data_IF_366571374774
#
_entry.id   IF_366571374774
#
_cell.length_a   1.000
_cell.length_b   1.000
_cell.length_c   1.000
_cell.angle_alpha   90.00
_cell.angle_beta   90.00
_cell.angle_gamma   90.00
#
_symmetry.space_group_name_H-M   'P 1'
#
loop_
_entity.id
_entity.type
_entity.pdbx_description
1 polymer ?
#
# COMPACT_ATOMS: atom_id res chain seq x y z
N UNK A 1 3.88 5.78 7.98
CA UNK A 1 3.51 5.86 6.62
C UNK A 1 1.70 6.14 6.81
N UNK A 2 1.00 6.85 6.04
CA UNK A 2 -0.86 7.15 6.32
C UNK A 2 -1.30 6.30 5.19
N UNK A 3 -2.38 5.69 4.87
CA UNK A 3 -2.82 5.21 4.07
C UNK A 3 -4.62 5.82 4.66
N UNK A 4 -5.14 6.39 3.22
CA UNK A 4 -5.92 6.35 2.68
C UNK A 4 -7.24 5.90 1.56
N UNK A 5 -8.28 5.44 2.22
CA UNK A 5 -9.04 4.65 0.73
C UNK A 5 -10.26 5.61 0.55
N UNK A 6 -10.37 5.71 -0.60
CA UNK A 6 -11.44 5.87 -1.79
C UNK A 6 -12.30 5.12 -2.44
N UNK A 7 -13.05 4.98 -1.82
CA UNK A 7 -14.42 4.30 -2.05
C UNK A 7 -15.47 4.94 -3.06
N UNK A 8 -16.66 4.34 -3.59
CA UNK A 8 -17.39 4.45 -4.64
C UNK A 8 -17.82 3.81 -5.55
N UNK A 9 -18.82 3.84 -6.23
CA UNK A 9 -18.95 3.20 -7.62
C UNK A 9 -18.60 3.53 -8.62
N UNK A 10 -18.11 2.69 -9.99
CA UNK A 10 -17.65 3.16 -11.02
C UNK A 10 -18.25 4.41 -11.41
N UNK A 11 -17.72 5.54 -12.14
CA UNK A 11 -18.25 7.06 -12.84
C UNK A 11 -18.11 8.01 -11.62
N UNK A 12 -17.80 7.61 -10.58
CA UNK A 12 -18.39 8.85 -9.32
C UNK A 12 -17.11 9.65 -9.67
N UNK A 13 -16.06 9.60 -9.80
CA UNK A 13 -14.87 10.21 -9.91
C UNK A 13 -13.70 10.35 -8.91
N UNK A 14 -13.59 9.09 -8.46
CA UNK A 14 -12.22 8.68 -7.98
C UNK A 14 -11.25 8.70 -8.56
N UNK A 15 -11.18 8.13 -9.89
CA UNK A 15 -9.46 8.73 -9.96
C UNK A 15 -9.13 9.50 -10.63
N UNK A 16 -9.85 10.60 -10.57
CA UNK A 16 -10.03 12.26 -10.97
C UNK A 16 -9.30 12.65 -9.66
N UNK A 17 -10.16 12.30 -8.58
CA UNK A 17 -10.07 13.15 -7.16
C UNK A 17 -8.34 12.35 -7.01
N UNK A 18 -8.00 11.72 -6.89
CA UNK A 18 -6.97 10.82 -6.37
C UNK A 18 -5.80 11.19 -7.13
N UNK A 19 -5.65 11.68 -8.68
CA UNK A 19 -4.96 11.75 -9.57
C UNK A 19 -4.76 13.69 -8.81
N UNK A 20 -5.71 14.44 -8.80
CA UNK A 20 -5.72 15.65 -8.12
C UNK A 20 -4.75 15.72 -6.82
N UNK A 21 -5.43 14.58 -5.76
CA UNK A 21 -4.37 14.65 -4.41
C UNK A 21 -3.28 14.84 -4.54
N UNK A 22 -2.85 13.60 -5.92
CA UNK A 22 -1.62 13.24 -5.64
C UNK A 22 -0.74 14.74 -5.63
N UNK A 23 -1.03 15.06 -6.79
CA UNK A 23 -0.37 16.48 -7.09
C UNK A 23 0.06 17.28 -5.75
N UNK A 24 -1.58 17.47 -5.40
CA UNK A 24 -1.60 18.45 -4.06
C UNK A 24 -0.19 18.17 -2.79
N UNK A 25 -0.88 17.06 -2.80
CA UNK A 25 0.59 16.11 -1.80
C UNK A 25 2.14 16.13 -2.05
N UNK A 26 2.13 15.98 -3.74
CA UNK A 26 3.72 16.23 -4.11
C UNK A 26 3.69 17.66 -3.53
N UNK A 27 3.28 18.37 -3.71
CA UNK A 27 3.65 19.87 -3.59
C UNK A 27 3.59 20.14 -1.79
N UNK A 28 3.24 19.84 -1.33
CA UNK A 28 3.40 19.87 -0.15
C UNK A 28 4.80 18.96 0.80
N UNK A 29 5.33 18.59 -0.40
CA UNK A 29 6.42 17.78 0.03
C UNK A 29 6.53 16.30 0.30
N UNK A 30 5.23 15.70 0.29
CA UNK A 30 4.69 14.21 0.62
C UNK A 30 5.41 13.37 -0.66
N UNK A 31 6.16 12.33 0.06
CA UNK A 31 5.92 10.97 -1.48
C UNK A 31 4.46 10.58 -0.77
N UNK A 32 4.26 9.81 -2.35
CA UNK A 32 2.65 9.64 -2.36
C UNK A 32 3.04 8.06 -3.07
N UNK A 33 2.04 7.21 -2.86
CA UNK A 33 2.19 5.54 -3.60
C UNK A 33 0.26 5.29 -3.60
N UNK A 34 0.45 4.97 -4.30
CA UNK A 34 -1.27 4.69 -5.18
C UNK A 34 -1.38 2.85 -5.30
N UNK A 35 -2.49 2.35 -4.26
CA UNK A 35 -2.67 1.07 -4.34
C UNK A 35 -3.70 1.32 -5.25
N UNK A 36 -4.26 0.62 -6.59
CA UNK A 36 -5.33 0.68 -6.99
C UNK A 36 -5.97 -1.35 -7.31
N UNK A 37 -7.20 -1.54 -7.17
CA UNK A 37 -7.81 -2.69 -7.45
C UNK A 37 -8.70 -2.31 -8.81
N UNK A 38 -7.51 -3.20 -9.35
CA UNK A 38 -8.58 -3.98 -11.19
C UNK A 38 -9.12 -4.86 -11.03
N UNK A 39 -10.48 -4.58 -11.78
CA UNK A 39 -11.42 -5.41 -11.59
C UNK A 39 -11.35 -6.54 -13.22
N UNK A 40 -10.47 -6.26 -13.96
CA UNK A 40 -10.51 -6.61 -15.01
C UNK A 40 -8.60 -7.03 -15.58
N UNK A 41 -8.46 -8.16 -15.80
CA UNK A 41 -6.95 -8.25 -16.44
C UNK A 41 -6.49 -7.31 -17.14
N UNK A 42 -5.19 -6.96 -16.65
CA UNK A 42 -4.35 -5.76 -16.87
C UNK A 42 -2.89 -6.46 -17.38
N UNK A 43 -2.52 -5.64 -17.98
CA UNK A 43 -1.23 -5.89 -18.82
C UNK A 43 -0.19 -4.61 -18.81
N UNK A 44 1.23 -4.64 -18.77
CA UNK A 44 1.58 -3.08 -17.89
C UNK A 44 3.21 -3.38 -18.89
N UNK A 45 2.91 -4.83 -18.98
CA UNK A 45 4.58 -4.77 -19.90
C UNK A 45 4.23 -5.03 -21.94
N UNK A 46 5.55 -5.10 -22.43
CA UNK A 46 5.37 -4.82 -23.95
C UNK A 46 5.44 -6.08 -24.19
N UNK A 47 4.73 -6.81 -25.26
CA UNK A 47 5.10 -8.15 -25.75
C UNK A 47 6.03 -8.15 -26.82
N UNK A 48 6.63 -9.18 -26.50
CA UNK A 48 8.37 -9.01 -27.22
C UNK A 48 9.54 -8.65 -27.13
N UNK A 49 9.20 -7.96 -25.70
CA UNK A 49 10.26 -7.41 -24.98
C UNK A 49 10.90 -8.45 -24.04
N UNK A 50 12.24 -8.03 -23.66
CA UNK A 50 12.69 -9.14 -23.00
C UNK A 50 11.72 -9.65 -21.70
N UNK A 51 11.37 -8.53 -20.67
CA UNK A 51 10.40 -8.76 -19.54
C UNK A 51 9.31 -9.76 -20.06
N UNK A 52 8.62 -9.50 -20.83
CA UNK A 52 7.53 -10.21 -21.52
C UNK A 52 7.63 -11.57 -21.80
N UNK A 53 9.00 -11.81 -22.71
CA UNK A 53 9.83 -12.85 -22.71
C UNK A 53 10.02 -14.03 -21.84
N UNK A 54 10.17 -13.40 -20.64
CA UNK A 54 10.48 -13.88 -19.16
C UNK A 54 9.46 -14.65 -18.25
N UNK A 55 8.64 -13.50 -18.54
CA UNK A 55 6.65 -13.83 -17.96
C UNK A 55 6.36 -15.23 -18.85
N UNK A 56 6.51 -14.68 -20.73
CA UNK A 56 6.22 -16.28 -21.21
C UNK A 56 7.01 -17.50 -20.78
N UNK A 57 7.94 -17.92 -20.49
CA UNK A 57 9.03 -18.52 -20.14
C UNK A 57 8.63 -19.40 -18.14
N UNK A 58 7.36 -18.58 -18.21
CA UNK A 58 7.48 -18.99 -16.59
C UNK A 58 8.37 -18.31 -15.48
N UNK A 59 8.75 -17.00 -15.65
CA UNK A 59 9.19 -16.85 -14.23
C UNK A 59 8.06 -16.53 -13.26
N UNK A 60 8.08 -16.44 -12.02
CA UNK A 60 7.11 -16.51 -11.37
C UNK A 60 6.93 -14.63 -11.00
N UNK A 61 8.26 -14.17 -11.03
CA UNK A 61 8.21 -12.50 -10.67
C UNK A 61 9.58 -11.71 -11.78
N UNK A 62 9.33 -11.00 -12.14
CA UNK A 62 10.39 -9.93 -13.01
C UNK A 62 10.37 -8.91 -12.37
N UNK A 63 11.67 -8.47 -11.98
CA UNK A 63 12.34 -7.35 -11.79
C UNK A 63 12.59 -6.61 -12.47
N UNK A 64 12.68 -5.22 -13.20
CA UNK A 64 13.10 -4.67 -14.12
C UNK A 64 13.46 -2.96 -13.26
N UNK A 65 15.08 -2.89 -13.71
CA UNK A 65 15.17 -1.34 -12.69
C UNK A 65 16.26 -1.00 -14.08
N UNK A 66 16.16 0.76 -13.96
CA UNK A 66 16.81 1.48 -14.65
C UNK A 66 17.80 2.57 -13.44
N UNK A 67 18.60 3.75 -14.02
CA UNK A 67 18.64 5.09 -13.29
C UNK A 67 17.47 5.73 -12.39
N UNK A 68 15.87 5.62 -13.37
CA UNK A 68 15.12 6.15 -12.91
C UNK A 68 13.88 5.83 -12.18
N UNK A 69 13.90 4.24 -12.81
CA UNK A 69 12.48 3.49 -12.32
C UNK A 69 12.85 2.10 -12.12
N UNK A 70 11.83 1.62 -11.42
CA UNK A 70 12.01 0.38 -11.15
C UNK A 70 10.27 -0.42 -11.66
N UNK A 71 10.08 -1.59 -11.99
CA UNK A 71 9.12 -2.42 -12.08
C UNK A 71 8.88 -3.63 -11.46
N UNK A 72 7.97 -4.01 -10.95
CA UNK A 72 7.71 -5.67 -10.30
C UNK A 72 6.71 -5.99 -11.23
N UNK A 73 6.65 -7.12 -11.72
CA UNK A 73 5.89 -7.81 -12.04
C UNK A 73 6.01 -9.20 -11.58
N UNK A 74 4.78 -9.86 -11.20
CA UNK A 74 4.68 -10.72 -10.28
C UNK A 74 2.61 -11.88 -10.93
N UNK A 75 3.29 -13.03 -11.77
CA UNK A 75 2.15 -13.91 -12.29
C UNK A 75 2.01 -14.59 -11.00
N UNK A 76 0.53 -14.81 -10.80
CA UNK A 76 0.10 -15.60 -10.06
C UNK A 76 -0.60 -16.80 -10.58
N UNK A 77 0.00 -18.28 -9.92
CA UNK A 77 0.16 -19.86 -10.55
C UNK A 77 -1.43 -19.97 -10.46
N UNK A 78 -1.99 -19.58 -9.29
CA UNK A 78 -3.45 -19.75 -9.50
C UNK A 78 -4.01 -18.49 -9.28
N UNK A 79 -5.74 -18.75 -9.14
CA UNK A 79 -6.14 -16.83 -9.50
C UNK A 79 -6.04 -16.70 -7.58
N UNK A 80 -5.61 -15.79 -7.43
CA UNK A 80 -5.49 -14.74 -6.46
C UNK A 80 -5.83 -13.54 -6.09
N UNK A 81 -6.96 -13.28 -5.06
CA UNK A 81 -6.97 -12.19 -4.84
C UNK A 81 -6.18 -11.15 -3.66
N UNK A 82 -4.97 -10.76 -3.43
CA UNK A 82 -4.18 -9.94 -3.19
C UNK A 82 -4.94 -9.03 -1.95
N UNK A 83 -5.42 -8.91 -0.65
CA UNK A 83 -5.84 -8.21 0.27
C UNK A 83 -5.33 -6.66 -0.34
N UNK A 84 -6.14 -5.63 0.25
CA UNK A 84 -5.15 -4.09 0.25
C UNK A 84 -3.68 -4.15 1.31
N UNK A 85 -3.95 -5.14 2.37
CA UNK A 85 -2.72 -4.87 3.10
C UNK A 85 -1.47 -5.78 2.89
N UNK A 86 -2.22 -6.72 1.81
CA UNK A 86 -1.14 -7.32 1.17
C UNK A 86 0.14 -6.10 0.01
N UNK A 87 -0.96 -5.63 -0.81
CA UNK A 87 -0.55 -4.80 -1.58
C UNK A 87 0.49 -3.26 -0.90
N UNK A 88 -0.48 -3.41 0.15
CA UNK A 88 0.21 -1.98 1.02
C UNK A 88 2.01 -2.57 1.52
N UNK A 89 1.74 -3.56 1.69
CA UNK A 89 3.30 -4.30 2.35
C UNK A 89 4.38 -4.33 0.89
N UNK A 90 3.68 -4.37 -0.45
CA UNK A 90 4.90 -4.10 -1.11
C UNK A 90 5.42 -2.63 -1.40
N UNK A 91 4.89 -1.64 -0.90
CA UNK A 91 5.19 -0.25 -0.81
C UNK A 91 6.39 0.20 0.80
N UNK A 92 7.26 0.80 0.26
CA UNK A 92 8.00 1.26 1.07
C UNK A 92 8.40 2.64 1.06
N UNK A 93 8.80 3.53 1.88
CA UNK A 93 9.56 4.92 1.36
C UNK A 93 8.80 5.76 1.08
N UNK A 94 7.81 6.19 1.48
CA UNK A 94 6.25 7.30 1.22
C UNK A 94 5.41 7.72 2.64
N UNK A 95 5.13 9.15 2.27
CA UNK A 95 4.31 9.47 3.35
C UNK A 95 2.57 8.83 2.99
N UNK A 96 2.40 9.09 2.34
CA UNK A 96 1.20 8.55 1.99
C UNK A 96 1.01 7.40 0.99
N UNK A 97 -0.47 6.56 1.54
CA UNK A 97 -0.26 5.56 0.52
C UNK A 97 -2.67 6.15 0.39
N UNK A 98 -2.67 6.75 -1.03
CA UNK A 98 -3.77 6.62 -1.93
C UNK A 98 -4.50 5.39 -2.45
N UNK A 99 -5.94 4.76 -1.52
CA UNK A 99 -5.65 3.12 -1.78
C UNK A 99 -7.45 3.96 -3.19
N UNK A 100 -7.53 3.30 -3.84
CA UNK A 100 -8.23 3.40 -4.84
C UNK A 100 -9.17 2.01 -5.47
N UNK A 101 -10.03 2.14 -4.83
CA UNK A 101 -11.45 0.64 -4.86
C UNK A 101 -11.17 0.15 -3.58
N UNK A 102 -11.45 -1.54 -3.68
CA UNK A 102 -11.18 -2.36 -1.91
C UNK A 102 -12.23 -1.70 -1.06
N UNK A 103 -13.64 -1.07 -1.43
CA UNK A 103 -14.40 -0.55 -1.00
C UNK A 103 -15.11 -1.68 0.12
N UNK A 104 -14.91 -2.66 0.63
CA UNK A 104 -14.70 -3.38 1.69
C UNK A 104 -14.03 -3.37 2.64
N UNK A 105 -12.61 -2.80 2.27
CA UNK A 105 -11.72 -3.12 2.76
C UNK A 105 -11.78 -2.35 4.04
N UNK A 106 -11.01 -2.54 5.43
CA UNK A 106 -11.39 -2.32 6.77
C UNK A 106 -10.01 -0.94 7.10
N UNK A 107 -9.90 -0.30 5.99
CA UNK A 107 -9.00 1.09 5.69
C UNK A 107 -9.99 2.28 6.40
N UNK A 108 -9.85 3.17 6.74
CA UNK A 108 -10.38 4.20 6.53
C UNK A 108 -10.47 5.25 5.41
N UNK A 109 -11.53 5.69 4.41
CA UNK A 109 -11.93 6.01 3.57
C UNK A 109 -12.80 6.84 3.37
N UNK A 110 -12.40 7.59 2.16
CA UNK A 110 -13.67 8.82 1.44
C UNK A 110 -14.18 8.11 0.64
N UNK A 111 -15.80 8.04 1.04
CA UNK A 111 -16.96 7.93 -0.27
C UNK A 111 -16.53 9.10 -1.15
N UNK A 112 -16.90 8.65 -2.28
CA UNK A 112 -16.42 9.41 -3.80
C UNK A 112 -18.37 9.51 -3.90
N UNK A 113 -19.06 9.66 -4.15
CA UNK A 113 -20.15 10.12 -4.55
C UNK A 113 -21.00 10.95 -5.30
N UNK A 114 -21.90 10.48 -6.38
CA UNK A 114 -22.53 11.13 -7.36
C UNK A 114 -23.97 11.29 -7.30
N UNK A 115 -24.94 12.07 -7.48
CA UNK A 115 -26.03 11.86 -7.14
C UNK A 115 -26.31 10.99 -8.94
N UNK A 116 -25.35 11.79 -10.14
CA UNK A 116 -25.54 11.48 -11.55
C UNK A 116 -26.00 9.77 -11.96
N UNK A 117 -24.61 9.34 -10.90
CA UNK A 117 -24.60 7.80 -10.76
C UNK A 117 -25.66 6.60 -10.26
N UNK A 118 -26.69 7.51 -9.90
CA UNK A 118 -27.67 6.53 -9.00
C UNK A 118 -27.33 5.91 -8.49
N UNK A 119 -26.04 5.39 -8.03
CA UNK A 119 -25.44 4.88 -7.42
C UNK A 119 -25.98 4.75 -5.79
N UNK A 120 -26.40 3.16 -4.67
CA UNK A 120 -26.37 3.66 -3.68
C UNK A 120 -24.86 4.47 -2.39
N UNK A 121 -25.04 4.50 -1.55
CA UNK A 121 -24.28 5.10 -0.58
C UNK A 121 -23.87 4.29 0.44
N UNK A 122 -22.39 4.18 0.79
CA UNK A 122 -21.92 3.18 1.74
C UNK A 122 -21.39 3.38 3.27
N UNK A 123 -21.85 5.07 3.29
CA UNK A 123 -21.75 5.63 4.44
C UNK A 123 -22.50 5.25 5.75
N UNK A 124 -23.34 4.68 5.48
CA UNK A 124 -24.45 4.24 6.56
C UNK A 124 -24.14 2.95 6.84
N UNK A 125 -23.62 2.08 6.57
CA UNK A 125 -23.00 0.71 7.17
C UNK A 125 -21.58 0.39 6.90
N UNK A 126 -21.00 1.37 6.69
CA UNK A 126 -19.67 1.25 6.80
C UNK A 126 -18.71 1.89 7.64
N UNK A 127 -18.36 1.64 8.85
CA UNK A 127 -17.72 2.27 9.84
C UNK A 127 -15.97 2.81 9.61
N UNK A 128 -15.50 2.34 8.42
CA UNK A 128 -14.31 2.83 7.88
C UNK A 128 -14.68 4.44 6.84
N UNK A 129 -15.80 4.09 6.56
CA UNK A 129 -15.84 5.69 5.63
C UNK A 129 -15.71 6.68 7.07
N UNK A 130 -15.13 7.83 6.63
CA UNK A 130 -14.37 9.25 7.72
C UNK A 130 -15.06 10.47 6.74
N UNK A 131 -15.20 10.45 5.51
CA UNK A 131 -16.18 11.42 5.03
C UNK A 131 -16.39 11.15 3.44
N UNK A 132 -17.07 12.08 3.65
CA UNK A 132 -18.21 12.04 1.89
C UNK A 132 -17.39 12.94 0.70
N UNK A 133 -16.95 12.62 -0.50
CA UNK A 133 -16.64 13.99 -1.14
C UNK A 133 -17.92 13.52 -2.13
N UNK A 134 -18.70 14.95 -2.55
CA UNK A 134 -19.70 14.80 -3.48
C UNK A 134 -19.55 15.93 -4.20
N UNK A 135 -20.34 16.24 -5.44
CA UNK A 135 -20.88 17.52 -6.12
C UNK A 135 -21.79 17.61 -5.78
N UNK A 136 -22.84 17.02 -5.21
CA UNK A 136 -24.59 17.06 -4.47
C UNK A 136 -24.64 17.12 -2.79
N UNK A 137 -23.87 17.69 -1.89
CA UNK A 137 -24.26 17.18 -1.12
C UNK A 137 -25.56 17.61 -0.87
N UNK A 138 -26.75 18.24 -0.99
CA UNK A 138 -27.90 18.48 -0.70
C UNK A 138 -28.63 17.24 -1.17
N UNK A 139 -27.96 16.09 -1.77
CA UNK A 139 -28.84 15.12 -2.70
C UNK A 139 -28.15 14.05 -1.91
N UNK A 140 -27.62 13.76 -0.64
CA UNK A 140 -27.38 12.76 -0.47
C UNK A 140 -28.52 11.74 0.43
N UNK A 141 -28.75 10.20 -0.19
CA UNK A 141 -29.63 9.63 0.02
C UNK A 141 -29.96 9.39 1.23
N UNK A 142 -28.78 9.52 2.45
CA UNK A 142 -28.86 9.41 3.82
C UNK A 142 -28.50 10.68 5.02
N UNK A 143 -29.24 11.02 6.02
CA UNK A 143 -28.30 11.80 6.81
C UNK A 143 -27.46 11.51 7.38
N UNK A 144 -26.17 12.05 7.15
CA UNK A 144 -25.01 12.19 8.24
C UNK A 144 -24.24 13.05 8.70
N UNK A 145 -23.63 12.94 10.22
CA UNK A 145 -22.94 13.92 10.90
C UNK A 145 -21.01 13.84 10.02
N UNK A 146 -20.49 12.77 9.51
CA UNK A 146 -19.45 12.87 8.54
C UNK A 146 -19.39 14.34 7.94
N UNK A 147 -18.27 15.14 8.01
CA UNK A 147 -17.58 15.77 7.09
C UNK A 147 -18.19 15.37 5.84
N UNK A 148 -18.87 16.68 5.34
CA UNK A 148 -19.03 16.32 3.56
C UNK A 148 -18.06 17.30 2.92
N UNK A 149 -17.16 16.90 2.29
CA UNK A 149 -16.54 17.59 0.99
C UNK A 149 -16.56 17.91 -0.26
N UNK A 150 -16.30 18.96 -1.10
CA UNK A 150 -17.10 19.75 -2.52
C UNK A 150 -15.55 18.32 -3.03
N UNK A 151 -16.20 17.42 -4.16
CA UNK A 151 -15.55 16.91 -5.22
C UNK A 151 -14.94 17.28 -6.25
N UNK A 152 -15.31 18.27 -6.56
CA UNK A 152 -14.83 19.51 -7.35
C UNK A 152 -13.67 20.40 -6.78
N UNK A 153 -13.39 20.59 -5.83
CA UNK A 153 -12.32 21.39 -4.87
C UNK A 153 -11.52 20.41 -4.34
N UNK A 154 -10.66 19.65 -5.01
CA UNK A 154 -9.56 18.97 -4.07
C UNK A 154 -8.27 19.44 -3.12
N UNK A 155 -8.86 21.29 -3.34
CA UNK A 155 -7.51 22.13 -2.59
C UNK A 155 -8.33 21.37 -0.75
N UNK A 156 -9.85 21.44 -0.84
CA UNK A 156 -10.27 21.14 0.36
C UNK A 156 -10.13 19.79 1.28
N UNK A 157 -9.99 18.43 -0.11
CA UNK A 157 -10.16 17.16 0.66
C UNK A 157 -8.39 17.11 0.57
N UNK A 158 -7.50 17.68 0.23
CA UNK A 158 -6.49 17.47 0.69
C UNK A 158 -5.98 18.81 2.19
N UNK A 159 -6.56 19.32 2.55
CA UNK A 159 -6.22 20.47 3.12
C UNK A 159 -6.99 19.36 4.95
N UNK A 160 -8.46 18.63 4.28
CA UNK A 160 -9.17 17.92 5.14
C UNK A 160 -7.92 16.68 5.68
N UNK A 161 -7.08 16.41 4.83
CA UNK A 161 -6.46 15.11 4.76
C UNK A 161 -4.66 15.71 5.72
N UNK A 162 -4.22 16.83 5.22
CA UNK A 162 -3.44 17.19 5.78
C UNK A 162 -3.61 17.80 7.56
N UNK A 163 -5.14 18.44 7.86
CA UNK A 163 -4.86 18.61 9.15
C UNK A 163 -5.35 17.74 9.73
N UNK A 164 -5.45 16.46 9.79
CA UNK A 164 -5.51 15.73 10.98
C UNK A 164 -4.54 14.04 10.26
N UNK A 165 -2.86 14.56 10.01
CA UNK A 165 -2.08 13.63 9.46
C UNK A 165 -2.58 12.54 10.27
N UNK A 166 -2.04 12.08 11.61
CA UNK A 166 -1.96 11.03 12.57
C UNK A 166 -2.91 10.24 12.82
N UNK A 167 -4.51 10.62 12.12
CA UNK A 167 -5.60 9.93 12.19
C UNK A 167 -5.35 8.72 11.42
N UNK A 168 -4.58 9.06 10.15
CA UNK A 168 -4.35 7.93 8.92
C UNK A 168 -3.36 7.24 9.16
N UNK A 169 -2.19 7.70 10.54
CA UNK A 169 -1.11 6.63 10.60
C UNK A 169 -1.79 5.24 10.58
N UNK A 170 -1.21 3.99 9.41
CA UNK A 170 -1.28 3.02 9.21
C UNK A 170 -0.21 1.96 10.34
N UNK A 171 -1.18 1.23 10.67
CA UNK A 171 -0.61 0.07 11.55
C UNK A 171 -0.93 -1.39 10.46
N UNK A 172 0.45 -1.69 10.41
CA UNK A 172 -0.12 -3.62 9.38
C UNK A 172 -0.47 -4.52 10.61
N UNK A 173 -1.37 -5.05 9.82
CA UNK A 173 -2.21 -6.32 10.29
C UNK A 173 -0.82 -7.57 10.32
N UNK A 174 0.40 -7.75 9.77
CA UNK A 174 1.63 -8.38 9.62
C UNK A 174 2.41 -7.65 10.52
N UNK A 175 2.13 -6.43 11.30
CA UNK A 175 3.46 -6.46 12.62
C UNK A 175 3.98 -7.25 13.44
N UNK A 176 2.80 -7.48 13.84
CA UNK A 176 2.74 -8.69 15.08
C UNK A 176 3.93 -9.61 15.09
N UNK A 177 4.75 -9.94 13.70
CA UNK A 177 5.45 -11.21 13.49
C UNK A 177 7.01 -10.37 13.68
N UNK A 178 6.79 -8.75 13.58
CA UNK A 178 8.47 -8.50 13.78
C UNK A 178 9.11 -8.14 14.82
N UNK A 179 8.76 -8.40 16.25
CA UNK A 179 9.08 -8.01 17.46
C UNK A 179 9.53 -9.92 17.54
N UNK A 180 10.94 -9.96 17.23
CA UNK A 180 11.83 -10.65 17.76
C UNK A 180 12.89 -9.95 17.35
N UNK A 181 13.42 -9.37 18.88
CA UNK A 181 13.94 -8.26 19.50
C UNK A 181 15.62 -9.49 19.26
N UNK A 182 15.81 -9.87 18.00
CA UNK A 182 17.41 -10.19 18.15
C UNK A 182 18.46 -9.50 19.41
N UNK A 183 17.96 -9.14 20.13
CA UNK A 183 19.14 -8.97 21.06
C UNK A 183 20.51 -9.99 21.42
N UNK A 184 21.41 -9.82 20.88
CA UNK A 184 22.46 -10.84 21.10
C UNK A 184 22.67 -10.74 22.67
N UNK A 185 22.35 -11.72 23.13
CA UNK A 185 22.48 -12.15 24.73
C UNK A 185 23.55 -12.28 24.47
N UNK A 186 25.05 -11.41 25.51
CA UNK A 186 25.97 -11.83 26.06
C UNK A 186 26.79 -12.49 25.09
N UNK A 187 27.46 -11.79 24.22
CA UNK A 187 29.21 -12.35 23.85
C UNK A 187 30.11 -11.67 25.15
N UNK A 188 29.93 -11.97 25.69
CA UNK A 188 30.78 -11.57 26.92
C UNK A 188 30.82 -12.44 27.99
N UNK A 189 30.59 -13.53 28.36
CA UNK A 189 31.09 -13.94 30.01
C UNK A 189 32.14 -15.36 29.64
N UNK A 190 33.53 -15.24 29.79
CA UNK A 190 34.12 -16.74 30.11
C UNK A 190 35.17 -17.18 29.16
N UNK A 191 36.41 -16.66 28.58
CA UNK A 191 37.48 -17.40 27.61
C UNK A 191 38.62 -17.40 28.95
N UNK A 192 38.48 -18.24 29.92
CA UNK A 192 39.65 -18.61 30.59
C UNK A 192 40.58 -19.28 29.72
N UNK A 193 41.71 -19.20 29.60
CA UNK A 193 43.15 -19.30 29.08
C UNK A 193 43.39 -21.16 29.50
N UNK A 194 43.00 -21.90 28.78
CA UNK A 194 44.13 -23.57 29.07
C UNK A 194 45.51 -23.34 28.56
N UNK A 195 46.27 -23.42 29.70
CA UNK A 195 47.76 -24.01 28.72
C UNK A 195 48.12 -24.94 27.72
N UNK A 196 49.17 -24.30 27.14
CA UNK A 196 49.84 -25.34 26.12
C UNK A 196 49.96 -26.32 26.91
N UNK A 197 49.87 -27.55 26.51
CA UNK A 197 51.00 -28.85 26.10
C UNK A 197 51.23 -28.90 24.77
N UNK A 198 52.81 -29.43 24.77
CA UNK A 198 54.02 -29.77 23.50
C UNK A 198 53.70 -31.59 23.90
N UNK A 199 53.28 -31.99 22.90
CA UNK A 199 53.73 -33.33 22.73
C UNK A 199 53.63 -33.99 21.52
N UNK A 200 54.79 -33.85 21.19
CA UNK A 200 55.42 -34.59 19.72
C UNK A 200 55.41 -35.86 19.89
N UNK A 201 55.19 -36.58 18.60
CA UNK A 201 55.54 -37.76 18.29
C UNK A 201 55.41 -38.39 16.49
N UNK A 202 56.07 -38.47 15.80
CA UNK A 202 56.71 -39.14 14.64
C UNK A 202 55.74 -39.75 13.86
N UNK A 203 56.05 -39.48 12.60
CA UNK A 203 55.67 -40.84 11.27
C UNK A 203 56.32 -42.03 11.39
N UNK A 204 55.56 -42.85 10.61
CA UNK A 204 56.71 -43.59 9.65
C UNK A 204 55.20 -44.02 8.53
N UNK A 205 56.43 -43.85 7.21
CA UNK A 205 55.75 -44.56 6.69
C UNK A 205 55.20 -45.80 6.33
N UNK A 206 54.21 -46.23 5.36
CA UNK A 206 53.86 -47.97 4.83
C UNK A 206 53.20 -47.56 3.46
#
# INVERSE_FOLDING_TARGET
MKVIGFSGYSGSGKTTLVEQLIGRLHAAGQRVSVVKHAHHAFDIDHEGKDSWRHRQAGAFEVVIASDRRLAKIREYEVHAEPTVHQLIAELYDCDWVLVEGFKHADLLKIEVWRASTAKPVQYPNDPYVVAISTDSPDRLPEPTGLPVLDLNDPDAVATYLLGNPERYEYRSPFDHDRVVDITPADADAGASPVAAAVGGAAVPRG
#
